data_IF_819784170062
#
_entry.id   IF_819784170062
#
_cell.length_a   1.000
_cell.length_b   1.000
_cell.length_c   1.000
_cell.angle_alpha   90.00
_cell.angle_beta   90.00
_cell.angle_gamma   90.00
#
_symmetry.space_group_name_H-M   'P 1'
#
loop_
_entity.id
_entity.type
_entity.pdbx_description
1 polymer ?
#
# COMPACT_ATOMS: atom_id res chain seq x y z
N UNK A 1 34.33 5.55 15.73
CA UNK A 1 33.42 4.44 15.43
C UNK A 1 33.80 3.87 14.86
N UNK A 2 33.76 2.89 15.28
CA UNK A 2 33.81 1.15 15.35
C UNK A 2 32.88 0.67 14.34
N UNK A 3 33.75 -0.71 13.81
CA UNK A 3 33.36 -0.88 12.11
C UNK A 3 32.45 -2.13 12.57
N UNK A 4 31.95 -2.12 14.08
CA UNK A 4 31.01 -3.11 14.74
C UNK A 4 29.30 -2.49 14.88
N UNK A 5 29.29 -1.04 14.30
CA UNK A 5 27.55 -0.61 13.99
C UNK A 5 27.09 -0.51 13.07
N UNK A 6 27.90 -0.94 11.97
CA UNK A 6 27.15 -0.94 10.62
C UNK A 6 26.21 -2.33 10.33
N UNK A 7 26.78 -3.51 10.99
CA UNK A 7 25.68 -5.01 10.99
C UNK A 7 25.02 -4.69 12.22
N UNK A 8 23.69 -5.52 11.43
CA UNK A 8 22.61 -5.83 12.21
C UNK A 8 23.12 -6.84 13.53
N UNK A 9 22.93 -6.40 15.07
CA UNK A 9 22.71 -7.65 15.42
C UNK A 9 22.11 -9.00 15.70
N UNK A 10 22.04 -10.10 16.02
CA UNK A 10 21.67 -11.15 16.54
C UNK A 10 20.35 -11.48 16.53
N UNK A 11 19.52 -10.23 16.97
CA UNK A 11 18.09 -9.98 17.64
C UNK A 11 17.54 -9.05 16.48
N UNK A 12 17.89 -8.22 15.55
CA UNK A 12 17.68 -7.37 14.92
C UNK A 12 17.87 -8.64 13.63
N UNK A 13 18.75 -9.45 13.23
CA UNK A 13 18.70 -10.49 11.82
C UNK A 13 17.71 -10.97 12.59
N UNK A 14 17.55 -11.99 13.33
CA UNK A 14 16.61 -12.61 13.46
C UNK A 14 14.95 -12.03 12.58
N UNK A 15 14.54 -10.85 13.30
CA UNK A 15 13.38 -9.97 13.37
C UNK A 15 13.55 -9.60 11.56
N UNK A 16 14.91 -8.80 11.39
CA UNK A 16 14.86 -8.84 9.48
C UNK A 16 14.80 -9.74 8.93
N UNK A 17 14.62 -11.30 8.83
CA UNK A 17 14.52 -12.24 8.62
C UNK A 17 13.02 -12.65 8.21
N UNK A 18 12.84 -13.00 9.32
CA UNK A 18 11.46 -13.31 9.93
C UNK A 18 10.66 -12.32 8.89
N UNK A 19 10.98 -10.69 8.79
CA UNK A 19 10.06 -9.88 8.17
C UNK A 19 9.92 -10.03 6.94
N UNK A 20 10.99 -10.35 6.27
CA UNK A 20 11.51 -10.52 4.82
C UNK A 20 10.88 -11.71 4.19
N UNK A 21 10.78 -12.91 5.40
CA UNK A 21 9.79 -14.49 4.73
C UNK A 21 8.46 -14.15 4.44
N UNK A 22 7.29 -13.41 5.39
CA UNK A 22 6.44 -13.02 5.07
C UNK A 22 6.13 -12.66 4.49
N UNK A 23 7.15 -11.04 4.40
CA UNK A 23 6.72 -10.20 3.13
C UNK A 23 6.77 -11.00 1.83
N UNK A 24 7.51 -11.53 1.48
CA UNK A 24 7.73 -12.25 -0.21
C UNK A 24 6.47 -13.11 0.08
N UNK A 25 6.11 -13.59 1.04
CA UNK A 25 5.29 -15.05 1.32
C UNK A 25 4.33 -14.64 0.92
N UNK A 26 3.63 -13.28 1.73
CA UNK A 26 2.42 -12.78 1.90
C UNK A 26 1.81 -11.97 0.44
N UNK A 27 2.82 -11.21 -0.20
CA UNK A 27 3.06 -10.61 -1.47
C UNK A 27 2.77 -11.73 -2.42
N UNK A 28 2.66 -12.52 -2.80
CA UNK A 28 2.76 -13.43 -3.55
C UNK A 28 1.20 -13.69 -3.80
N UNK A 29 1.10 -13.98 -2.53
CA UNK A 29 -0.13 -15.21 -2.18
C UNK A 29 -1.97 -14.34 -2.13
N UNK A 30 -1.31 -12.77 -1.67
CA UNK A 30 -2.12 -11.72 -2.06
C UNK A 30 -2.66 -11.49 -3.49
N UNK A 31 -1.29 -11.34 -4.35
CA UNK A 31 -1.26 -11.36 -5.84
C UNK A 31 -2.25 -12.32 -6.36
N UNK A 32 -1.85 -13.44 -6.03
CA UNK A 32 -2.40 -14.52 -6.29
C UNK A 32 -4.00 -14.97 -6.39
N UNK A 33 -4.18 -14.22 -5.36
CA UNK A 33 -5.57 -14.84 -4.49
C UNK A 33 -6.81 -13.68 -5.56
N UNK A 34 -6.09 -12.11 -5.43
CA UNK A 34 -6.72 -10.89 -6.32
C UNK A 34 -7.28 -11.51 -7.72
N UNK A 35 -5.83 -12.14 -8.45
CA UNK A 35 -5.56 -12.41 -9.90
C UNK A 35 -6.96 -13.29 -9.80
N UNK A 36 -7.34 -14.60 -9.28
CA UNK A 36 -7.63 -15.69 -9.59
C UNK A 36 -9.69 -14.73 -9.21
N UNK A 37 -9.79 -14.40 -8.06
CA UNK A 37 -11.11 -13.83 -7.69
C UNK A 37 -11.71 -12.38 -9.03
N UNK A 38 -11.11 -12.24 -8.94
CA UNK A 38 -11.22 -10.30 -9.56
C UNK A 38 -10.54 -10.25 -10.96
N UNK A 39 -9.70 -10.66 -11.27
CA UNK A 39 -8.61 -10.32 -12.58
C UNK A 39 -8.04 -8.92 -12.17
N UNK A 40 -7.81 -8.64 -10.88
CA UNK A 40 -7.19 -6.89 -10.13
C UNK A 40 -5.56 -7.94 -10.13
N UNK A 41 -4.32 -6.91 -10.05
CA UNK A 41 -3.18 -7.35 -9.38
C UNK A 41 -2.86 -6.73 -8.21
N UNK A 42 -2.51 -7.07 -7.09
CA UNK A 42 -2.17 -7.04 -5.98
C UNK A 42 -1.38 -5.11 -6.17
N UNK A 43 -0.67 -4.94 -7.04
CA UNK A 43 -0.61 -3.31 -7.38
C UNK A 43 -1.88 -2.90 -8.10
N UNK A 44 -2.58 -3.03 -8.54
CA UNK A 44 -3.71 -2.37 -8.71
C UNK A 44 -4.80 -2.46 -7.67
N UNK A 45 -5.02 -2.90 -6.76
CA UNK A 45 -5.47 -3.16 -5.48
C UNK A 45 -5.30 -2.30 -4.93
N UNK A 46 -3.68 -1.97 -4.47
CA UNK A 46 -2.78 -1.02 -3.55
C UNK A 46 -3.42 0.74 -4.13
N UNK A 47 -2.90 0.37 -5.60
CA UNK A 47 -3.47 1.81 -6.13
C UNK A 47 -5.13 2.36 -5.98
N UNK A 48 -5.96 1.09 -6.03
CA UNK A 48 -7.51 1.34 -6.40
C UNK A 48 -7.64 1.88 -4.21
N UNK A 49 -7.35 0.74 -3.64
CA UNK A 49 -7.09 1.20 -2.32
C UNK A 49 -6.98 2.60 -1.70
N UNK A 50 -5.89 2.82 -2.30
CA UNK A 50 -5.03 4.45 -1.58
C UNK A 50 -5.85 5.38 -2.56
N UNK A 51 -6.45 5.63 -3.43
CA UNK A 51 -7.68 6.35 -3.82
C UNK A 51 -9.26 6.52 -3.55
N UNK A 52 -9.55 5.06 -3.14
CA UNK A 52 -10.84 5.13 -2.00
C UNK A 52 -10.70 5.99 -0.68
N UNK A 53 -9.52 5.65 -0.38
CA UNK A 53 -9.26 6.31 0.93
C UNK A 53 -8.80 7.84 0.70
N UNK A 54 -8.40 8.68 -0.67
CA UNK A 54 -8.09 9.57 -0.68
C UNK A 54 -9.42 11.07 -0.82
N UNK A 55 -9.30 12.11 -0.72
CA UNK A 55 -10.24 13.09 -0.79
C UNK A 55 -11.25 13.08 -2.23
N UNK A 56 -12.30 12.83 -2.21
CA UNK A 56 -13.32 12.95 -3.72
C UNK A 56 -12.15 11.78 -4.84
N UNK A 57 -11.97 10.78 -4.00
CA UNK A 57 -11.28 9.23 -4.72
C UNK A 57 -10.61 10.26 -6.06
N UNK A 58 -9.44 10.68 -5.52
CA UNK A 58 -8.77 11.39 -6.71
C UNK A 58 -7.45 11.89 -5.86
N UNK A 59 -6.23 11.86 -6.28
CA UNK A 59 -4.91 12.10 -6.08
C UNK A 59 -4.00 12.18 -7.05
N UNK A 60 -3.01 13.88 -7.15
CA UNK A 60 -2.09 13.95 -7.94
C UNK A 60 -0.97 12.52 -7.81
N UNK A 61 -0.38 12.10 -8.76
CA UNK A 61 0.79 11.18 -8.94
C UNK A 61 1.51 11.10 -8.63
N UNK A 62 2.39 12.06 -7.59
CA UNK A 62 3.37 12.67 -6.39
C UNK A 62 2.83 11.81 -5.37
N UNK A 63 1.54 12.54 -4.83
CA UNK A 63 0.94 12.42 -3.49
C UNK A 63 0.82 10.83 -3.64
N UNK A 64 0.11 9.78 -4.45
CA UNK A 64 -0.43 8.80 -4.67
C UNK A 64 0.91 7.99 -4.48
N UNK A 65 1.79 7.96 -5.45
CA UNK A 65 3.55 7.69 -5.32
C UNK A 65 3.78 7.71 -3.85
N UNK A 66 4.27 8.81 -3.42
CA UNK A 66 4.51 8.98 -1.97
C UNK A 66 3.78 8.11 -0.89
N UNK A 67 2.03 8.21 -1.24
CA UNK A 67 1.49 7.45 -0.19
C UNK A 67 1.62 6.15 -0.16
N UNK A 68 1.94 5.36 -1.17
CA UNK A 68 2.00 4.09 -1.54
C UNK A 68 3.63 3.08 -1.54
N UNK A 69 4.45 4.04 -1.31
CA UNK A 69 5.67 3.53 -1.24
C UNK A 69 6.35 3.51 -2.05
N UNK A 70 5.71 3.66 -3.45
CA UNK A 70 6.59 3.84 -5.33
C UNK A 70 7.31 4.68 -5.71
N UNK A 71 8.02 4.74 -6.31
CA UNK A 71 9.10 5.37 -7.90
C UNK A 71 7.66 5.83 -8.39
N UNK A 72 7.60 7.15 -8.71
CA UNK A 72 6.62 8.04 -9.47
C UNK A 72 6.83 7.59 -10.88
N UNK A 73 7.57 7.12 -11.36
CA UNK A 73 8.02 6.02 -12.83
C UNK A 73 7.23 5.09 -12.90
N UNK A 74 7.52 4.12 -12.08
CA UNK A 74 6.96 2.99 -11.97
C UNK A 74 5.19 2.72 -11.50
N UNK A 75 5.03 4.09 -11.10
CA UNK A 75 3.43 4.40 -10.82
C UNK A 75 3.16 5.14 -11.60
N UNK A 76 3.55 6.12 -12.91
CA UNK A 76 3.36 5.76 -14.00
C UNK A 76 2.95 5.00 -15.11
N UNK A 77 3.85 4.23 -14.86
CA UNK A 77 2.97 3.23 -16.24
C UNK A 77 3.11 2.68 -15.52
N UNK A 78 2.35 2.35 -14.42
CA UNK A 78 0.99 1.35 -13.96
C UNK A 78 -0.37 1.66 -14.16
N UNK A 79 -0.39 2.85 -13.93
CA UNK A 79 -1.66 4.29 -13.97
C UNK A 79 -2.12 3.79 -15.19
N UNK A 80 -1.03 4.00 -16.12
CA UNK A 80 -1.42 4.08 -17.90
C UNK A 80 -1.75 2.76 -18.34
N UNK A 81 -1.77 1.61 -17.48
CA UNK A 81 -2.35 0.36 -17.92
C UNK A 81 -3.72 0.43 -17.11
N UNK A 82 -3.85 0.77 -15.76
CA UNK A 82 -5.23 0.63 -14.93
C UNK A 82 -5.80 1.72 -15.91
N UNK A 83 -5.34 2.66 -16.43
CA UNK A 83 -6.61 3.86 -17.25
C UNK A 83 -7.24 2.99 -18.69
N UNK A 84 -6.25 2.17 -19.52
CA UNK A 84 -6.83 1.60 -20.66
C UNK A 84 -7.17 0.41 -20.35
N UNK A 85 -7.38 -0.13 -18.82
CA UNK A 85 -8.51 -0.94 -18.36
C UNK A 85 -9.47 -0.31 -17.93
N UNK A 86 -9.77 0.91 -18.09
CA UNK A 86 -10.98 1.70 -17.52
C UNK A 86 -10.99 2.36 -16.09
N UNK A 87 -10.22 1.58 -15.02
CA UNK A 87 -10.11 1.47 -13.53
C UNK A 87 -10.14 2.99 -13.12
N UNK A 88 -9.20 3.77 -13.68
CA UNK A 88 -8.77 5.10 -13.40
C UNK A 88 -8.69 5.78 -14.15
N UNK A 89 -9.24 7.24 -14.27
CA UNK A 89 -9.35 8.02 -15.23
C UNK A 89 -7.90 9.33 -14.89
N UNK A 90 -7.32 9.73 -16.21
CA UNK A 90 -6.06 10.72 -15.75
C UNK A 90 -6.47 11.84 -16.70
N UNK A 91 -6.59 12.96 -15.78
CA UNK A 91 -6.69 14.41 -16.08
C UNK A 91 -5.30 15.53 -15.91
N UNK A 92 -5.70 16.55 -16.33
CA UNK A 92 -4.51 17.90 -16.11
C UNK A 92 -5.16 18.01 -14.41
N UNK A 93 -4.37 18.24 -13.65
CA UNK A 93 -4.62 19.27 -12.06
C UNK A 93 -5.01 20.55 -12.51
N UNK A 94 -5.66 20.79 -11.53
CA UNK A 94 -6.76 21.94 -11.95
C UNK A 94 -5.55 22.72 -10.92
N UNK A 95 -4.80 23.67 -11.43
CA UNK A 95 -4.18 24.75 -11.12
C UNK A 95 -2.64 24.51 -11.54
N UNK A 96 -2.31 23.56 -11.59
CA UNK A 96 -0.90 23.52 -12.54
C UNK A 96 -0.78 22.43 -13.40
N UNK A 97 -1.09 22.70 -14.41
CA UNK A 97 -0.71 22.27 -15.99
C UNK A 97 0.28 20.84 -15.93
N UNK A 98 1.37 21.16 -14.77
CA UNK A 98 2.67 19.66 -15.17
C UNK A 98 1.80 18.96 -14.20
N UNK A 99 0.80 18.44 -13.05
CA UNK A 99 0.58 17.78 -12.67
C UNK A 99 -0.35 16.80 -13.15
N UNK A 100 -0.71 15.51 -12.54
CA UNK A 100 -1.26 14.83 -13.63
C UNK A 100 -2.07 14.14 -11.97
N UNK A 101 -3.72 14.47 -12.32
CA UNK A 101 -4.96 13.99 -10.78
C UNK A 101 -4.89 12.90 -12.12
N UNK A 102 -5.13 11.74 -10.88
CA UNK A 102 -6.01 10.58 -11.12
C UNK A 102 -6.61 10.59 -10.50
N UNK A 103 -7.77 10.09 -11.04
CA UNK A 103 -9.17 9.75 -10.13
C UNK A 103 -9.64 8.25 -10.53
N UNK A 104 -10.34 7.82 -9.64
CA UNK A 104 -11.28 6.42 -9.63
C UNK A 104 -12.15 6.58 -10.20
N UNK A 105 -12.37 5.62 -10.93
CA UNK A 105 -13.63 5.61 -11.83
C UNK A 105 -14.63 4.66 -11.24
N UNK A 106 -16.28 4.92 -11.50
CA UNK A 106 -16.69 3.68 -11.20
C UNK A 106 -16.86 2.16 -11.54
N UNK A 107 -16.15 2.24 -12.92
CA UNK A 107 -15.84 0.67 -12.70
C UNK A 107 -14.50 0.60 -12.29
N UNK A 108 -13.64 1.33 -11.66
CA UNK A 108 -12.39 0.69 -10.50
C UNK A 108 -13.00 0.91 -9.18
N UNK A 109 -14.41 1.70 -8.98
CA UNK A 109 -14.99 1.48 -7.46
C UNK A 109 -15.59 0.21 -7.37
N UNK A 110 -16.21 -0.54 -8.86
CA UNK A 110 -16.77 -1.91 -8.30
C UNK A 110 -16.00 -2.83 -7.81
N UNK A 111 -15.00 -2.90 -8.71
CA UNK A 111 -13.94 -3.82 -9.03
C UNK A 111 -13.08 -3.76 -7.78
N UNK A 112 -12.70 -2.64 -7.05
CA UNK A 112 -12.11 -2.50 -5.40
C UNK A 112 -13.30 -3.25 -4.86
N UNK A 113 -14.35 -3.24 -4.76
CA UNK A 113 -14.92 -2.91 -4.17
C UNK A 113 -15.85 -4.82 -3.74
N UNK A 114 -16.06 -4.86 -4.67
CA UNK A 114 -16.24 -6.67 -4.97
C UNK A 114 -14.97 -7.50 -4.36
N UNK A 115 -13.62 -6.59 -4.91
CA UNK A 115 -12.22 -7.80 -4.76
C UNK A 115 -12.16 -7.76 -2.74
N UNK A 116 -12.47 -6.67 -2.28
CA UNK A 116 -11.82 -5.94 -1.02
C UNK A 116 -12.24 -7.23 0.34
N UNK A 117 -13.72 -7.79 -0.11
CA UNK A 117 -14.34 -8.51 0.90
C UNK A 117 -13.15 -9.85 1.36
N UNK A 118 -12.99 -10.26 0.11
CA UNK A 118 -12.14 -11.87 -0.27
C UNK A 118 -11.07 -11.50 0.38
N UNK A 119 -9.95 -10.05 -0.30
CA UNK A 119 -8.74 -9.97 -0.15
C UNK A 119 -8.95 -9.69 1.46
N UNK A 120 -9.93 -9.24 2.51
CA UNK A 120 -10.00 -9.14 3.67
C UNK A 120 -10.16 -10.59 4.26
N UNK A 121 -10.76 -11.24 4.03
CA UNK A 121 -10.53 -12.38 4.97
C UNK A 121 -9.25 -13.79 4.37
N UNK A 122 -8.59 -13.35 3.08
CA UNK A 122 -7.17 -14.21 2.73
C UNK A 122 -6.36 -13.33 3.70
N UNK A 123 -6.07 -12.36 4.16
CA UNK A 123 -5.25 -11.33 4.99
C UNK A 123 -5.45 -11.75 6.16
N UNK A 124 -6.68 -12.27 6.88
CA UNK A 124 -7.38 -12.74 8.07
C UNK A 124 -6.54 -14.20 8.08
N UNK A 125 -6.71 -14.79 7.67
CA UNK A 125 -6.43 -16.46 7.13
C UNK A 125 -4.90 -16.57 7.00
N UNK A 126 -4.56 -15.87 6.30
CA UNK A 126 -2.70 -16.05 5.81
C UNK A 126 -1.90 -15.46 7.16
N UNK A 127 -2.85 -14.27 7.90
CA UNK A 127 -1.48 -13.48 8.68
C UNK A 127 -2.17 -13.34 9.74
N UNK A 128 -2.92 -13.20 10.52
CA UNK A 128 -3.98 -13.24 11.40
C UNK A 128 -4.18 -14.22 12.29
N UNK A 129 -4.44 -15.66 11.63
CA UNK A 129 -4.92 -16.84 12.06
C UNK A 129 -4.58 -17.22 13.56
N UNK A 130 -3.35 -17.35 13.67
CA UNK A 130 -2.24 -17.79 14.53
C UNK A 130 -1.98 -16.93 15.42
N UNK A 131 -2.41 -15.52 15.57
CA UNK A 131 -2.03 -15.03 16.58
C UNK A 131 -2.55 -14.52 17.62
N UNK A 132 -2.51 -14.18 18.60
CA UNK A 132 -3.69 -14.00 19.49
C UNK A 132 -4.07 -12.15 19.66
N UNK A 133 -5.00 -11.86 20.24
CA UNK A 133 -5.09 -10.25 20.22
C UNK A 133 -4.44 -9.28 21.03
N UNK A 134 -3.09 -9.94 22.19
CA UNK A 134 -2.41 -9.29 22.22
C UNK A 134 -0.90 -9.37 21.51
N UNK A 135 -1.14 -10.37 20.46
CA UNK A 135 0.15 -10.49 19.75
C UNK A 135 -0.21 -9.48 18.42
N UNK A 136 -1.31 -9.31 18.14
CA UNK A 136 -1.63 -8.19 16.85
C UNK A 136 -1.34 -6.71 17.63
N UNK A 137 -2.17 -6.41 18.69
CA UNK A 137 -1.66 -5.06 19.42
C UNK A 137 -0.24 -5.06 19.26
N UNK A 138 0.72 -5.96 19.94
CA UNK A 138 2.15 -5.77 19.91
C UNK A 138 2.84 -5.47 18.47
N UNK A 139 2.12 -6.30 17.35
CA UNK A 139 2.83 -6.45 15.60
C UNK A 139 2.47 -4.99 15.31
N UNK A 140 1.14 -4.62 15.68
CA UNK A 140 0.81 -3.09 15.35
C UNK A 140 1.67 -2.24 15.83
N UNK A 141 1.88 -2.17 16.97
CA UNK A 141 2.65 -1.01 17.68
C UNK A 141 4.54 -1.12 17.02
N UNK A 142 4.78 -2.74 16.97
CA UNK A 142 6.12 -3.03 16.22
C UNK A 142 6.09 -2.19 15.06
N UNK A 143 5.01 -2.21 14.10
CA UNK A 143 4.99 -2.05 12.55
C UNK A 143 4.62 -0.71 12.65
N UNK A 144 3.46 0.15 13.48
CA UNK A 144 4.20 1.48 13.69
C UNK A 144 5.17 2.48 14.06
N UNK A 145 6.05 2.00 15.19
CA UNK A 145 7.67 2.29 15.46
C UNK A 145 8.65 2.08 13.94
N UNK A 146 8.06 0.91 13.23
CA UNK A 146 9.36 0.68 12.44
C UNK A 146 8.74 1.86 11.16
N UNK A 147 7.75 1.91 10.90
CA UNK A 147 6.93 2.72 10.03
C UNK A 147 7.19 4.32 10.12
N UNK A 148 7.19 5.17 11.15
CA UNK A 148 7.84 5.89 11.78
C UNK A 148 9.72 6.06 11.60
N UNK A 149 10.52 5.23 11.80
CA UNK A 149 11.56 4.77 11.60
C UNK A 149 12.38 5.09 10.15
N UNK A 150 11.27 4.61 9.30
CA UNK A 150 11.40 5.04 7.87
C UNK A 150 10.98 6.01 7.16
N UNK A 151 9.98 6.67 7.80
CA UNK A 151 9.59 8.13 7.73
C UNK A 151 10.74 9.26 7.59
N UNK A 152 11.38 9.14 8.83
CA UNK A 152 12.40 9.52 9.51
C UNK A 152 13.46 9.41 8.61
N UNK A 153 13.76 8.67 8.54
CA UNK A 153 15.54 8.41 7.89
C UNK A 153 15.33 7.49 6.21
N UNK A 154 14.07 7.67 5.85
CA UNK A 154 14.26 7.33 4.31
C UNK A 154 13.74 8.39 3.63
N UNK A 155 13.94 8.29 2.10
CA UNK A 155 14.19 9.20 1.03
C UNK A 155 12.97 9.48 0.88
N UNK A 156 11.99 8.94 0.31
CA UNK A 156 10.63 9.46 0.08
C UNK A 156 10.24 10.45 1.12
N UNK A 157 9.41 11.57 0.72
CA UNK A 157 8.63 12.33 1.74
C UNK A 157 7.71 11.51 2.07
N UNK A 158 6.75 12.43 3.64
CA UNK A 158 6.06 11.92 4.56
C UNK A 158 5.00 11.81 3.89
N UNK A 159 3.66 11.12 3.77
CA UNK A 159 2.84 11.14 2.77
C UNK A 159 1.57 11.62 3.89
N UNK A 160 1.14 12.83 2.85
CA UNK A 160 0.26 13.66 3.66
C UNK A 160 -1.13 12.88 3.78
N UNK A 161 -1.35 12.34 4.09
CA UNK A 161 -2.20 11.47 5.14
C UNK A 161 -2.99 11.52 6.20
N UNK A 162 -4.19 12.47 6.15
CA UNK A 162 -5.03 12.22 7.33
C UNK A 162 -5.24 11.50 8.24
N UNK A 163 -4.40 10.58 9.19
CA UNK A 163 -4.80 9.62 10.16
C UNK A 163 -5.78 10.06 10.85
N UNK A 164 -6.30 11.10 11.28
CA UNK A 164 -7.51 11.02 11.90
C UNK A 164 -8.82 11.08 11.05
N UNK A 165 -9.08 10.52 9.74
CA UNK A 165 -10.22 10.64 9.11
C UNK A 165 -10.79 9.33 9.45
N UNK A 166 -12.47 9.21 9.73
CA UNK A 166 -12.51 7.87 10.59
C UNK A 166 -12.95 7.01 9.13
N UNK A 167 -12.06 5.86 9.17
CA UNK A 167 -13.21 4.95 8.39
C UNK A 167 -13.77 4.90 7.81
N UNK A 168 -14.81 5.39 6.68
CA UNK A 168 -16.35 5.23 6.66
C UNK A 168 -16.34 3.63 6.23
N UNK A 169 -17.03 2.98 7.26
CA UNK A 169 -17.36 1.28 7.07
C UNK A 169 -18.53 1.20 6.13
#
# INVERSE_FOLDING_TARGET
MSGDDRRLNPSQRRAWLAYMRVYHRLEYEMNRQLQADSGLSLADYTVLNALTNAPRDRAQVNVLATTIGWERSRLSHHLQRMSRRGLVERSASDGDRRATDIALTELGRREFEAAAPGHAARVKELFFADLTAAQENSLADILSAAYESILRNGTLPRPDIDEDRPRQG
#
